data_IF_450004113993
#
_entry.id   IF_450004113993
#
_cell.length_a   1.000
_cell.length_b   1.000
_cell.length_c   1.000
_cell.angle_alpha   90.00
_cell.angle_beta   90.00
_cell.angle_gamma   90.00
#
_symmetry.space_group_name_H-M   'P 1'
#
loop_
_entity.id
_entity.type
_entity.pdbx_description
1 polymer ?
2 water ?
#
# COMPACT_ATOMS: atom_id res chain seq x y z
N UNK A 3 -16.71 -3.97 -3.93
CA UNK A 3 -16.47 -4.54 -2.60
C UNK A 3 -15.44 -5.67 -2.67
N UNK A 4 -14.16 -5.33 -2.67
CA UNK A 4 -13.12 -6.36 -2.70
C UNK A 4 -13.03 -7.19 -1.43
N UNK A 5 -13.43 -6.66 -0.27
CA UNK A 5 -13.18 -7.33 0.98
C UNK A 5 -14.39 -7.18 1.89
N UNK A 6 -14.55 -8.16 2.78
CA UNK A 6 -15.46 -8.04 3.91
C UNK A 6 -14.61 -8.05 5.18
N UNK A 7 -14.80 -7.02 6.00
CA UNK A 7 -14.06 -6.82 7.24
C UNK A 7 -15.02 -7.07 8.39
N UNK A 8 -14.58 -7.85 9.38
CA UNK A 8 -15.69 -8.31 10.19
C UNK A 8 -15.88 -7.33 11.34
N UNK A 9 -14.85 -7.01 12.13
CA UNK A 9 -14.89 -5.74 12.86
C UNK A 9 -14.50 -4.67 11.85
N UNK A 10 -15.42 -3.72 11.60
CA UNK A 10 -15.09 -2.61 10.70
C UNK A 10 -14.41 -1.49 11.47
N UNK A 11 -14.48 -1.54 12.78
CA UNK A 11 -13.84 -0.54 13.65
C UNK A 11 -13.63 -1.14 15.04
N UNK A 12 -12.54 -0.76 15.69
CA UNK A 12 -12.32 -1.19 17.07
C UNK A 12 -12.09 0.03 17.93
N UNK A 13 -12.85 0.15 19.01
CA UNK A 13 -12.54 1.07 20.10
C UNK A 13 -12.10 0.20 21.27
N UNK A 14 -10.79 0.13 21.52
CA UNK A 14 -10.24 -0.82 22.47
C UNK A 14 -9.82 -0.19 23.79
N UNK A 15 -9.49 -1.05 24.74
CA UNK A 15 -8.82 -0.64 25.96
C UNK A 15 -7.44 -1.27 26.01
N UNK A 16 -6.53 -0.64 26.73
CA UNK A 16 -5.17 -1.14 26.84
C UNK A 16 -5.16 -2.58 27.35
N UNK A 17 -4.25 -3.40 26.79
CA UNK A 17 -4.08 -4.76 27.26
C UNK A 17 -5.04 -5.77 26.68
N UNK A 18 -6.03 -5.34 25.93
CA UNK A 18 -7.06 -6.22 25.42
C UNK A 18 -6.58 -6.93 24.15
N UNK A 19 -7.03 -8.18 24.00
CA UNK A 19 -6.80 -8.92 22.76
C UNK A 19 -7.76 -8.42 21.69
N UNK A 20 -7.21 -8.05 20.54
CA UNK A 20 -7.96 -7.51 19.40
C UNK A 20 -7.69 -8.41 18.21
N UNK A 21 -8.75 -9.00 17.66
CA UNK A 21 -8.59 -9.83 16.47
C UNK A 21 -9.33 -9.18 15.30
N UNK A 22 -8.60 -8.93 14.21
CA UNK A 22 -9.17 -8.44 12.96
C UNK A 22 -9.30 -9.57 11.94
N UNK A 23 -10.29 -9.45 11.06
CA UNK A 23 -10.51 -10.47 10.05
C UNK A 23 -10.82 -9.83 8.71
N UNK A 24 -10.31 -10.51 7.67
CA UNK A 24 -10.37 -10.07 6.28
C UNK A 24 -10.86 -11.23 5.44
N UNK A 25 -11.92 -11.01 4.66
CA UNK A 25 -12.36 -12.00 3.68
C UNK A 25 -12.20 -11.42 2.28
N UNK A 26 -11.46 -12.13 1.44
CA UNK A 26 -11.30 -11.71 0.05
C UNK A 26 -12.52 -12.18 -0.73
N UNK A 27 -13.23 -11.24 -1.36
CA UNK A 27 -14.44 -11.53 -2.13
C UNK A 27 -14.23 -11.47 -3.64
N UNK A 28 -13.06 -11.03 -4.12
CA UNK A 28 -12.75 -11.09 -5.54
C UNK A 28 -12.62 -12.55 -6.00
N UNK A 29 -13.05 -12.81 -7.24
CA UNK A 29 -13.07 -14.18 -7.74
C UNK A 29 -11.72 -14.62 -8.26
N UNK A 30 -10.91 -13.69 -8.76
CA UNK A 30 -9.53 -13.96 -9.12
C UNK A 30 -8.62 -13.17 -8.20
N UNK A 31 -7.67 -13.82 -7.61
CA UNK A 31 -6.70 -13.12 -6.76
C UNK A 31 -5.44 -13.95 -6.71
N UNK A 32 -4.33 -13.26 -6.59
CA UNK A 32 -3.04 -13.94 -6.45
C UNK A 32 -3.01 -14.70 -5.14
N UNK A 33 -2.19 -15.75 -5.05
CA UNK A 33 -2.05 -16.45 -3.80
C UNK A 33 -1.73 -15.53 -2.60
N UNK A 34 -2.50 -15.63 -1.52
CA UNK A 34 -2.16 -14.91 -0.29
C UNK A 34 -2.86 -13.60 0.01
N UNK A 35 -2.68 -13.13 1.24
CA UNK A 35 -3.22 -11.83 1.68
C UNK A 35 -2.14 -11.16 2.53
N UNK A 36 -2.14 -9.84 2.51
CA UNK A 36 -1.14 -9.06 3.26
C UNK A 36 -1.83 -8.10 4.23
N UNK A 37 -1.36 -8.06 5.47
CA UNK A 37 -1.84 -7.11 6.47
C UNK A 37 -0.91 -5.89 6.53
N UNK A 38 -1.50 -4.70 6.48
CA UNK A 38 -0.74 -3.46 6.49
C UNK A 38 -1.19 -2.60 7.66
N UNK A 39 -0.39 -1.59 7.97
CA UNK A 39 -0.67 -0.67 9.07
C UNK A 39 -0.31 0.74 8.65
N UNK A 40 -1.08 1.70 9.13
CA UNK A 40 -0.77 3.10 8.85
C UNK A 40 -1.00 3.95 10.09
N UNK A 41 -0.01 4.76 10.45
CA UNK A 41 -0.12 5.62 11.63
C UNK A 41 -1.09 6.75 11.35
N UNK A 42 -1.63 7.32 12.43
CA UNK A 42 -2.67 8.35 12.32
C UNK A 42 -2.05 9.74 12.19
N UNK A 43 -1.55 10.04 11.00
CA UNK A 43 -0.77 11.23 10.73
C UNK A 43 -0.83 11.51 9.23
N UNK A 44 -0.61 12.75 8.79
CA UNK A 44 -0.43 13.00 7.37
C UNK A 44 0.94 12.55 6.90
N UNK A 45 1.03 12.22 5.60
CA UNK A 45 2.23 11.62 5.03
C UNK A 45 2.61 10.31 5.72
N UNK A 46 1.68 9.65 6.40
CA UNK A 46 1.99 8.41 7.08
C UNK A 46 2.15 7.30 6.05
N UNK A 47 3.21 6.53 6.18
CA UNK A 47 3.50 5.48 5.21
C UNK A 47 2.86 4.16 5.65
N UNK A 48 2.37 3.37 4.71
CA UNK A 48 1.90 2.04 5.03
C UNK A 48 3.06 1.15 5.44
N UNK A 49 2.83 0.32 6.42
CA UNK A 49 3.89 -0.58 6.94
C UNK A 49 3.45 -2.04 6.76
N UNK A 50 4.35 -2.88 6.27
CA UNK A 50 4.06 -4.32 6.17
C UNK A 50 4.12 -4.98 7.55
N UNK A 51 3.11 -5.76 7.86
CA UNK A 51 3.03 -6.49 9.13
C UNK A 51 3.03 -8.01 8.97
N UNK A 52 2.37 -8.51 7.94
CA UNK A 52 2.39 -9.97 7.74
C UNK A 52 1.89 -10.43 6.37
N UNK A 53 2.49 -11.52 5.89
CA UNK A 53 2.03 -12.17 4.66
C UNK A 53 1.51 -13.54 5.05
N UNK A 54 0.29 -13.86 4.63
CA UNK A 54 -0.35 -15.14 4.98
C UNK A 54 -0.77 -15.88 3.71
N UNK A 55 -0.51 -17.18 3.65
CA UNK A 55 -0.92 -18.01 2.53
C UNK A 55 -1.01 -19.46 2.99
N UNK A 56 -1.58 -20.29 2.12
CA UNK A 56 -1.60 -21.75 2.32
C UNK A 56 -0.24 -22.29 2.77
N UNK A 57 0.85 -21.87 2.11
CA UNK A 57 2.15 -22.50 2.37
C UNK A 57 3.00 -21.70 3.35
N UNK A 58 3.11 -20.39 3.16
CA UNK A 58 4.04 -19.57 3.93
C UNK A 58 3.30 -18.57 4.80
N UNK A 59 3.90 -18.29 5.95
CA UNK A 59 3.52 -17.20 6.84
C UNK A 59 4.76 -16.37 7.11
N UNK A 60 4.67 -15.06 6.91
CA UNK A 60 5.83 -14.19 6.99
C UNK A 60 5.47 -12.98 7.83
N UNK A 61 6.06 -12.90 9.02
CA UNK A 61 5.88 -11.76 9.89
C UNK A 61 7.02 -10.76 9.69
N UNK A 62 6.69 -9.46 9.71
CA UNK A 62 7.71 -8.43 9.61
C UNK A 62 8.80 -8.67 10.65
N UNK A 63 10.06 -8.49 10.24
CA UNK A 63 11.18 -8.96 11.05
C UNK A 63 11.25 -8.26 12.40
N UNK A 64 10.72 -7.05 12.51
CA UNK A 64 10.81 -6.25 13.73
C UNK A 64 9.67 -6.51 14.72
N UNK A 65 8.69 -7.37 14.38
CA UNK A 65 7.53 -7.57 15.24
C UNK A 65 7.74 -8.76 16.16
N UNK A 66 7.29 -8.61 17.40
CA UNK A 66 7.32 -9.70 18.35
C UNK A 66 6.09 -10.59 18.14
N UNK A 67 6.26 -11.82 17.69
CA UNK A 67 5.09 -12.68 17.41
C UNK A 67 4.22 -12.94 18.63
N UNK A 68 4.69 -12.64 19.84
CA UNK A 68 3.84 -12.71 21.02
C UNK A 68 3.01 -11.45 21.22
N UNK A 69 3.31 -10.39 20.48
CA UNK A 69 2.50 -9.19 20.54
C UNK A 69 1.54 -9.08 19.35
N UNK A 70 2.01 -9.45 18.17
CA UNK A 70 1.20 -9.36 16.95
C UNK A 70 1.45 -10.62 16.14
N UNK A 71 0.37 -11.27 15.72
CA UNK A 71 0.50 -12.47 14.92
C UNK A 71 -0.64 -12.53 13.90
N UNK A 72 -0.44 -13.35 12.87
CA UNK A 72 -1.45 -13.52 11.85
C UNK A 72 -1.78 -14.99 11.65
N UNK A 73 -2.90 -15.23 10.96
CA UNK A 73 -3.30 -16.59 10.66
C UNK A 73 -4.27 -16.62 9.49
N UNK A 74 -4.07 -17.59 8.60
CA UNK A 74 -5.03 -17.89 7.54
C UNK A 74 -6.02 -18.90 8.07
N UNK A 75 -7.27 -18.50 8.35
CA UNK A 75 -8.26 -19.42 8.95
C UNK A 75 -8.69 -20.45 7.91
N UNK A 76 -8.88 -20.00 6.69
CA UNK A 76 -9.29 -20.87 5.57
C UNK A 76 -9.08 -20.04 4.31
N UNK A 77 -9.32 -20.61 3.14
CA UNK A 77 -9.21 -19.85 1.88
C UNK A 77 -10.10 -18.63 1.93
N UNK A 78 -9.59 -17.47 1.51
CA UNK A 78 -10.37 -16.20 1.48
C UNK A 78 -10.76 -15.74 2.89
N UNK A 79 -10.13 -16.29 3.94
CA UNK A 79 -10.28 -15.77 5.31
C UNK A 79 -8.95 -15.68 6.05
N UNK A 80 -8.60 -14.47 6.42
CA UNK A 80 -7.32 -14.15 7.10
C UNK A 80 -7.55 -13.33 8.37
N UNK A 81 -6.66 -13.56 9.34
CA UNK A 81 -6.81 -12.93 10.66
C UNK A 81 -5.55 -12.19 11.10
N UNK A 82 -5.73 -11.13 11.87
CA UNK A 82 -4.61 -10.43 12.52
C UNK A 82 -4.98 -10.26 13.99
N UNK A 83 -4.10 -10.67 14.88
CA UNK A 83 -4.35 -10.59 16.32
C UNK A 83 -3.30 -9.71 17.00
N UNK A 84 -3.76 -8.63 17.63
CA UNK A 84 -2.96 -7.88 18.59
C UNK A 84 -3.22 -8.47 19.97
N UNK A 85 -2.19 -9.09 20.56
CA UNK A 85 -2.41 -9.86 21.78
C UNK A 85 -2.66 -8.96 23.00
N UNK A 86 -1.97 -7.84 23.11
CA UNK A 86 -2.13 -6.91 24.27
C UNK A 86 -2.13 -5.48 23.74
N UNK A 87 -3.30 -4.92 23.45
CA UNK A 87 -3.39 -3.63 22.78
C UNK A 87 -2.65 -2.53 23.55
N UNK A 88 -1.71 -1.87 22.89
CA UNK A 88 -0.94 -0.80 23.50
C UNK A 88 -0.94 0.42 22.59
N UNK A 89 -0.48 1.56 23.14
CA UNK A 89 -0.60 2.84 22.46
C UNK A 89 0.13 2.84 21.11
N UNK A 90 1.27 2.16 21.04
CA UNK A 90 2.03 2.07 19.78
C UNK A 90 1.24 1.36 18.69
N UNK A 91 0.22 0.59 19.03
CA UNK A 91 -0.55 -0.11 18.01
C UNK A 91 -1.77 0.68 17.51
N UNK A 92 -2.00 1.91 17.95
CA UNK A 92 -3.15 2.67 17.45
C UNK A 92 -2.89 3.18 16.04
N UNK A 93 -3.90 3.06 15.19
CA UNK A 93 -3.87 3.51 13.81
C UNK A 93 -4.87 2.71 12.99
N UNK A 94 -4.58 2.60 11.69
CA UNK A 94 -5.46 1.98 10.71
C UNK A 94 -4.83 0.69 10.20
N UNK A 95 -5.65 -0.36 10.12
CA UNK A 95 -5.22 -1.67 9.67
C UNK A 95 -6.03 -2.05 8.45
N UNK A 96 -5.34 -2.68 7.52
CA UNK A 96 -5.99 -3.01 6.24
C UNK A 96 -5.29 -4.19 5.57
N UNK A 97 -5.98 -4.75 4.59
CA UNK A 97 -5.47 -5.92 3.84
C UNK A 97 -5.24 -5.57 2.39
N UNK A 98 -4.41 -6.37 1.76
CA UNK A 98 -4.05 -6.12 0.37
C UNK A 98 -4.01 -7.42 -0.42
N UNK A 99 -4.55 -7.37 -1.61
CA UNK A 99 -4.42 -8.51 -2.55
C UNK A 99 -4.19 -7.94 -3.94
N UNK A 100 -3.50 -8.69 -4.78
CA UNK A 100 -3.40 -8.35 -6.19
C UNK A 100 -4.44 -9.15 -6.97
N UNK A 101 -5.13 -8.49 -7.88
CA UNK A 101 -6.09 -9.16 -8.75
C UNK A 101 -6.07 -8.46 -10.09
N UNK A 102 -5.97 -9.23 -11.18
CA UNK A 102 -5.78 -8.72 -12.53
C UNK A 102 -4.71 -7.63 -12.59
N UNK A 103 -3.64 -7.82 -11.83
CA UNK A 103 -2.49 -6.93 -11.73
C UNK A 103 -2.83 -5.60 -11.07
N UNK A 104 -3.99 -5.47 -10.47
CA UNK A 104 -4.32 -4.31 -9.66
C UNK A 104 -4.01 -4.63 -8.21
N UNK A 105 -3.41 -3.67 -7.49
CA UNK A 105 -3.24 -3.76 -6.05
C UNK A 105 -4.51 -3.27 -5.35
N UNK A 106 -5.14 -4.14 -4.56
CA UNK A 106 -6.37 -3.82 -3.82
C UNK A 106 -6.09 -3.62 -2.34
N UNK A 107 -6.77 -2.65 -1.74
CA UNK A 107 -6.68 -2.42 -0.31
C UNK A 107 -8.09 -2.40 0.27
N UNK A 108 -8.30 -3.12 1.37
CA UNK A 108 -9.57 -2.99 2.05
C UNK A 108 -9.73 -1.59 2.61
N UNK A 109 -10.94 -1.28 3.04
CA UNK A 109 -11.17 -0.09 3.85
C UNK A 109 -10.26 -0.13 5.07
N UNK A 110 -9.92 1.05 5.58
CA UNK A 110 -9.17 1.13 6.82
C UNK A 110 -10.06 0.70 7.96
N UNK A 111 -9.53 -0.16 8.86
CA UNK A 111 -10.13 -0.43 10.12
C UNK A 111 -9.46 0.44 11.18
N UNK A 112 -10.16 1.43 11.75
CA UNK A 112 -9.54 2.29 12.76
C UNK A 112 -9.52 1.58 14.10
N UNK A 113 -8.36 1.61 14.75
CA UNK A 113 -8.13 0.87 15.99
C UNK A 113 -7.52 1.85 16.99
N UNK A 114 -8.33 2.34 17.92
CA UNK A 114 -7.91 3.42 18.79
C UNK A 114 -8.46 3.24 20.19
N UNK A 115 -7.77 3.84 21.14
CA UNK A 115 -8.29 4.00 22.48
C UNK A 115 -9.35 5.10 22.50
N UNK A 116 -10.22 5.11 23.50
CA UNK A 116 -11.12 6.26 23.68
C UNK A 116 -10.30 7.51 23.96
N UNK A 117 -10.83 8.64 23.54
CA UNK A 117 -10.12 9.92 23.78
C UNK A 117 -10.45 10.52 25.14
N UNK B 3 17.56 0.54 1.93
CA UNK B 3 16.98 1.39 0.89
C UNK B 3 16.56 0.54 -0.31
N UNK B 4 15.28 0.18 -0.37
CA UNK B 4 14.83 -0.65 -1.51
C UNK B 4 14.63 0.14 -2.80
N UNK B 5 14.47 1.46 -2.75
CA UNK B 5 14.24 2.24 -3.95
C UNK B 5 15.12 3.47 -3.97
N UNK B 6 15.17 4.09 -5.14
CA UNK B 6 15.79 5.39 -5.34
C UNK B 6 14.85 6.21 -6.22
N UNK B 7 14.36 7.33 -5.69
CA UNK B 7 13.40 8.18 -6.42
C UNK B 7 14.16 9.31 -7.12
N UNK B 8 13.83 9.59 -8.38
CA UNK B 8 14.62 10.54 -9.17
C UNK B 8 14.43 12.02 -8.93
N UNK B 9 13.22 12.61 -8.90
CA UNK B 9 13.00 13.86 -8.23
C UNK B 9 12.59 13.39 -6.83
N UNK B 10 13.25 13.83 -5.77
CA UNK B 10 12.78 13.48 -4.43
C UNK B 10 11.54 14.28 -4.08
N UNK B 11 11.25 15.33 -4.85
CA UNK B 11 10.18 16.25 -4.54
C UNK B 11 9.96 17.14 -5.74
N UNK B 12 8.71 17.48 -6.02
CA UNK B 12 8.38 18.30 -7.17
C UNK B 12 7.62 19.50 -6.69
N UNK B 13 8.04 20.70 -7.13
CA UNK B 13 7.30 21.93 -6.92
C UNK B 13 6.58 22.23 -8.23
N UNK B 14 5.31 21.84 -8.28
CA UNK B 14 4.60 21.88 -9.53
C UNK B 14 4.06 23.24 -9.85
N UNK B 15 3.86 23.46 -11.15
CA UNK B 15 3.09 24.57 -11.69
C UNK B 15 2.00 24.01 -12.58
N UNK B 16 0.86 24.70 -12.56
CA UNK B 16 -0.29 24.29 -13.36
C UNK B 16 0.10 24.15 -14.83
N UNK B 17 -0.29 23.04 -15.43
CA UNK B 17 -0.04 22.79 -16.83
C UNK B 17 1.33 22.22 -17.16
N UNK B 18 2.23 22.09 -16.20
CA UNK B 18 3.54 21.53 -16.49
C UNK B 18 3.48 20.02 -16.56
N UNK B 19 4.35 19.46 -17.39
CA UNK B 19 4.61 18.04 -17.37
C UNK B 19 5.43 17.70 -16.11
N UNK B 20 5.04 16.64 -15.40
CA UNK B 20 5.80 16.17 -14.25
C UNK B 20 6.12 14.70 -14.50
N UNK B 21 7.39 14.34 -14.35
CA UNK B 21 7.83 12.97 -14.57
C UNK B 21 8.59 12.49 -13.35
N UNK B 22 8.23 11.29 -12.89
CA UNK B 22 8.84 10.66 -11.73
C UNK B 22 9.47 9.36 -12.19
N UNK B 23 10.59 9.00 -11.59
CA UNK B 23 11.20 7.72 -11.83
C UNK B 23 11.44 7.00 -10.50
N UNK B 24 11.37 5.68 -10.57
CA UNK B 24 11.54 4.81 -9.41
C UNK B 24 12.50 3.72 -9.85
N UNK B 25 13.64 3.60 -9.18
CA UNK B 25 14.58 2.53 -9.46
C UNK B 25 14.56 1.51 -8.34
N UNK B 26 14.36 0.25 -8.68
CA UNK B 26 14.32 -0.81 -7.68
C UNK B 26 15.74 -1.26 -7.36
N UNK B 27 16.11 -1.25 -6.08
CA UNK B 27 17.43 -1.64 -5.63
C UNK B 27 17.46 -3.00 -4.95
N UNK B 28 16.33 -3.70 -4.91
CA UNK B 28 16.33 -5.01 -4.26
C UNK B 28 16.90 -6.07 -5.18
N UNK B 29 17.72 -6.95 -4.62
CA UNK B 29 18.50 -7.90 -5.42
C UNK B 29 17.59 -8.77 -6.29
N UNK B 30 16.55 -9.38 -5.73
CA UNK B 30 15.51 -10.06 -6.52
C UNK B 30 14.15 -9.69 -5.98
N UNK B 31 13.43 -8.82 -6.69
CA UNK B 31 12.02 -8.54 -6.46
C UNK B 31 11.15 -9.33 -7.44
N UNK B 32 9.86 -9.44 -7.14
CA UNK B 32 8.94 -10.08 -8.08
C UNK B 32 8.79 -9.18 -9.31
N UNK B 33 8.25 -9.71 -10.42
CA UNK B 33 8.16 -8.89 -11.63
C UNK B 33 7.27 -7.67 -11.43
N UNK B 34 7.71 -6.56 -12.00
CA UNK B 34 6.86 -5.39 -12.07
C UNK B 34 7.04 -4.42 -10.93
N UNK B 35 6.37 -3.30 -11.08
CA UNK B 35 6.46 -2.20 -10.15
C UNK B 35 5.09 -1.57 -10.15
N UNK B 36 4.69 -1.02 -9.01
CA UNK B 36 3.36 -0.42 -8.86
C UNK B 36 3.47 1.03 -8.38
N UNK B 37 2.75 1.93 -9.05
CA UNK B 37 2.66 3.32 -8.62
C UNK B 37 1.40 3.55 -7.79
N UNK B 38 1.55 4.31 -6.70
CA UNK B 38 0.48 4.55 -5.74
C UNK B 38 0.43 6.04 -5.36
N UNK B 39 -0.71 6.48 -4.85
CA UNK B 39 -0.95 7.87 -4.51
C UNK B 39 -1.59 7.95 -3.13
N UNK B 40 -1.23 8.97 -2.35
CA UNK B 40 -1.95 9.29 -1.13
C UNK B 40 -2.17 10.79 -1.04
N UNK B 41 -3.38 11.20 -0.70
CA UNK B 41 -3.65 12.62 -0.50
C UNK B 41 -3.07 13.09 0.85
N UNK B 42 -2.73 14.40 0.92
CA UNK B 42 -2.10 14.98 2.12
C UNK B 42 -3.13 15.13 3.24
N UNK B 43 -3.32 14.07 4.01
CA UNK B 43 -4.33 14.04 5.07
C UNK B 43 -4.08 12.79 5.91
N UNK B 44 -4.48 12.78 7.18
CA UNK B 44 -4.47 11.53 7.93
C UNK B 44 -5.55 10.60 7.41
N UNK B 45 -5.36 9.30 7.63
CA UNK B 45 -6.26 8.25 7.15
C UNK B 45 -6.42 8.27 5.63
N UNK B 46 -5.42 8.74 4.91
CA UNK B 46 -5.50 8.85 3.47
C UNK B 46 -5.43 7.46 2.84
N UNK B 47 -6.38 7.16 1.96
CA UNK B 47 -6.40 5.87 1.28
C UNK B 47 -5.23 5.75 0.32
N UNK B 48 -4.53 4.63 0.28
CA UNK B 48 -3.58 4.39 -0.83
C UNK B 48 -4.35 4.09 -2.11
N UNK B 49 -4.03 4.82 -3.16
CA UNK B 49 -4.78 4.76 -4.41
C UNK B 49 -3.89 4.17 -5.50
N UNK B 50 -4.34 3.09 -6.11
CA UNK B 50 -3.61 2.45 -7.19
C UNK B 50 -3.67 3.31 -8.46
N UNK B 51 -2.51 3.53 -9.06
CA UNK B 51 -2.40 4.26 -10.32
C UNK B 51 -2.07 3.35 -11.50
N UNK B 52 -1.04 2.52 -11.39
CA UNK B 52 -0.58 1.79 -12.56
C UNK B 52 0.31 0.64 -12.12
N UNK B 53 0.23 -0.46 -12.87
CA UNK B 53 1.15 -1.58 -12.75
C UNK B 53 2.01 -1.64 -14.00
N UNK B 54 3.32 -1.83 -13.82
CA UNK B 54 4.27 -1.77 -14.94
C UNK B 54 5.21 -2.96 -14.88
N UNK B 55 5.29 -3.72 -15.96
CA UNK B 55 6.23 -4.82 -16.07
C UNK B 55 6.58 -4.99 -17.53
N UNK B 56 7.50 -5.92 -17.79
CA UNK B 56 7.93 -6.15 -19.15
C UNK B 56 6.77 -6.56 -20.04
N UNK B 57 5.89 -7.40 -19.52
CA UNK B 57 4.86 -8.08 -20.29
C UNK B 57 3.47 -7.54 -20.06
N UNK B 58 3.29 -6.59 -19.15
CA UNK B 58 1.94 -6.19 -18.73
C UNK B 58 1.95 -4.74 -18.26
N UNK B 59 0.96 -3.98 -18.71
CA UNK B 59 0.78 -2.58 -18.33
C UNK B 59 -0.69 -2.38 -17.98
N UNK B 60 -0.96 -1.88 -16.79
CA UNK B 60 -2.32 -1.73 -16.28
C UNK B 60 -2.46 -0.33 -15.68
N UNK B 61 -3.25 0.50 -16.31
CA UNK B 61 -3.61 1.79 -15.75
C UNK B 61 -4.98 1.68 -15.10
N UNK B 62 -5.14 2.35 -13.95
CA UNK B 62 -6.40 2.24 -13.20
C UNK B 62 -7.55 2.77 -14.03
N UNK B 63 -8.68 2.05 -13.99
CA UNK B 63 -9.81 2.33 -14.87
C UNK B 63 -10.26 3.79 -14.81
N UNK B 64 -10.22 4.40 -13.62
CA UNK B 64 -10.79 5.74 -13.50
C UNK B 64 -9.88 6.82 -14.06
N UNK B 65 -8.60 6.53 -14.34
CA UNK B 65 -7.68 7.54 -14.84
C UNK B 65 -7.76 7.69 -16.36
N UNK B 66 -7.56 8.95 -16.83
CA UNK B 66 -7.47 9.30 -18.25
C UNK B 66 -6.01 9.17 -18.71
N UNK B 67 -5.76 8.38 -19.75
CA UNK B 67 -4.36 8.19 -20.18
C UNK B 67 -3.72 9.42 -20.78
N UNK B 68 -4.51 10.40 -21.26
CA UNK B 68 -3.95 11.65 -21.75
C UNK B 68 -3.52 12.59 -20.63
N UNK B 69 -3.95 12.32 -19.40
CA UNK B 69 -3.52 13.10 -18.24
C UNK B 69 -2.40 12.45 -17.46
N UNK B 70 -2.44 11.12 -17.29
CA UNK B 70 -1.43 10.41 -16.52
C UNK B 70 -1.06 9.12 -17.24
N UNK B 71 0.22 8.78 -17.23
CA UNK B 71 0.74 7.62 -17.95
C UNK B 71 1.94 7.07 -17.20
N UNK B 72 2.26 5.80 -17.47
CA UNK B 72 3.43 5.19 -16.87
C UNK B 72 4.17 4.34 -17.88
N UNK B 73 5.42 4.02 -17.55
CA UNK B 73 6.21 3.21 -18.46
C UNK B 73 7.28 2.42 -17.71
N UNK B 74 7.53 1.19 -18.17
CA UNK B 74 8.66 0.39 -17.72
C UNK B 74 9.85 0.76 -18.59
N UNK B 75 10.79 1.53 -18.04
CA UNK B 75 11.94 1.91 -18.85
C UNK B 75 12.90 0.74 -18.99
N UNK B 76 13.09 0.00 -17.90
CA UNK B 76 14.15 -0.99 -17.79
C UNK B 76 13.72 -2.04 -16.79
N UNK B 77 14.58 -3.04 -16.63
CA UNK B 77 14.28 -4.14 -15.72
C UNK B 77 13.98 -3.63 -14.31
N UNK B 78 14.64 -2.56 -13.90
CA UNK B 78 14.53 -2.05 -12.52
C UNK B 78 14.24 -0.56 -12.51
N UNK B 79 13.68 -0.05 -13.59
CA UNK B 79 13.49 1.39 -13.73
C UNK B 79 12.11 1.63 -14.30
N UNK B 80 11.32 2.41 -13.57
CA UNK B 80 9.92 2.67 -13.93
C UNK B 80 9.64 4.16 -13.75
N UNK B 81 8.75 4.66 -14.60
CA UNK B 81 8.46 6.09 -14.62
C UNK B 81 6.95 6.31 -14.52
N UNK B 82 6.59 7.50 -14.03
CA UNK B 82 5.20 7.96 -14.03
C UNK B 82 5.17 9.40 -14.52
N UNK B 83 4.19 9.71 -15.37
CA UNK B 83 4.12 11.02 -16.01
C UNK B 83 2.75 11.64 -15.79
N UNK B 84 2.72 12.79 -15.14
CA UNK B 84 1.54 13.65 -15.15
C UNK B 84 1.71 14.64 -16.31
N UNK B 85 0.77 14.63 -17.24
CA UNK B 85 1.05 15.29 -18.52
C UNK B 85 0.77 16.80 -18.47
N UNK B 86 -0.30 17.23 -17.80
CA UNK B 86 -0.51 18.66 -17.55
C UNK B 86 -1.00 18.82 -16.11
N UNK B 87 -0.07 19.18 -15.21
CA UNK B 87 -0.30 19.10 -13.77
C UNK B 87 -1.51 19.93 -13.36
N UNK B 88 -2.39 19.31 -12.57
CA UNK B 88 -3.58 19.99 -12.04
C UNK B 88 -3.65 19.80 -10.52
N UNK B 89 -4.43 20.68 -9.88
CA UNK B 89 -4.54 20.72 -8.40
C UNK B 89 -5.07 19.40 -7.82
N UNK B 90 -5.94 18.74 -8.53
CA UNK B 90 -6.40 17.46 -8.00
C UNK B 90 -5.32 16.38 -8.00
N UNK B 91 -4.20 16.59 -8.70
CA UNK B 91 -3.12 15.63 -8.68
C UNK B 91 -2.11 15.89 -7.57
N UNK B 92 -2.33 16.94 -6.78
CA UNK B 92 -1.45 17.27 -5.65
C UNK B 92 -1.48 16.18 -4.59
N UNK B 93 -0.31 15.73 -4.17
CA UNK B 93 -0.24 14.76 -3.10
C UNK B 93 1.11 14.07 -3.07
N UNK B 94 1.10 12.85 -2.54
CA UNK B 94 2.30 12.03 -2.40
C UNK B 94 2.24 10.86 -3.36
N UNK B 95 3.34 10.64 -4.08
CA UNK B 95 3.48 9.52 -4.99
C UNK B 95 4.58 8.59 -4.50
N UNK B 96 4.41 7.30 -4.77
CA UNK B 96 5.40 6.32 -4.35
C UNK B 96 5.18 5.03 -5.13
N UNK B 97 6.19 4.17 -5.11
CA UNK B 97 6.11 2.92 -5.85
C UNK B 97 6.24 1.75 -4.87
N UNK B 98 5.89 0.57 -5.36
CA UNK B 98 5.76 -0.62 -4.51
C UNK B 98 6.24 -1.85 -5.26
N UNK B 99 6.79 -2.80 -4.50
CA UNK B 99 7.36 -4.03 -5.05
C UNK B 99 7.27 -5.11 -3.98
N UNK B 100 7.13 -6.36 -4.40
CA UNK B 100 7.18 -7.52 -3.50
C UNK B 100 8.55 -8.17 -3.61
N UNK B 101 9.12 -8.59 -2.49
CA UNK B 101 10.35 -9.38 -2.48
C UNK B 101 10.28 -10.40 -1.35
N UNK B 102 10.38 -11.68 -1.68
CA UNK B 102 10.19 -12.78 -0.71
C UNK B 102 8.92 -12.73 0.11
N UNK B 103 7.82 -12.32 -0.54
CA UNK B 103 6.49 -12.15 0.03
C UNK B 103 6.31 -10.85 0.82
N UNK B 104 7.33 -10.04 0.97
CA UNK B 104 7.22 -8.79 1.69
C UNK B 104 6.88 -7.67 0.71
N UNK B 105 5.83 -6.93 1.01
CA UNK B 105 5.51 -5.72 0.27
C UNK B 105 6.41 -4.58 0.73
N UNK B 106 7.00 -3.88 -0.22
CA UNK B 106 7.81 -2.71 0.05
C UNK B 106 7.20 -1.47 -0.59
N UNK B 107 7.35 -0.36 0.08
CA UNK B 107 6.88 0.93 -0.41
C UNK B 107 8.04 1.89 -0.42
N UNK B 108 8.18 2.68 -1.47
CA UNK B 108 9.26 3.63 -1.51
C UNK B 108 8.92 4.83 -0.61
N UNK B 109 9.89 5.73 -0.49
CA UNK B 109 9.62 6.99 0.18
C UNK B 109 8.59 7.76 -0.63
N UNK B 110 7.88 8.66 0.05
CA UNK B 110 6.89 9.50 -0.57
C UNK B 110 7.57 10.60 -1.39
N UNK B 111 7.06 10.84 -2.60
CA UNK B 111 7.52 11.97 -3.41
C UNK B 111 6.45 13.06 -3.29
N UNK B 112 6.70 14.13 -2.54
CA UNK B 112 5.72 15.24 -2.50
C UNK B 112 5.65 15.94 -3.85
N UNK B 113 4.44 16.10 -4.36
CA UNK B 113 4.18 16.76 -5.63
C UNK B 113 3.10 17.81 -5.34
N UNK B 114 3.51 19.07 -5.13
CA UNK B 114 2.60 20.11 -4.70
C UNK B 114 2.82 21.40 -5.47
N UNK B 115 1.78 22.25 -5.47
CA UNK B 115 1.83 23.60 -6.05
C UNK B 115 2.58 24.54 -5.12
N UNK B 116 2.95 25.74 -5.59
CA UNK B 116 3.91 26.55 -4.83
C UNK B 116 3.56 26.81 -3.36
N UNK B 117 2.38 27.35 -3.05
CA UNK B 117 2.01 27.67 -1.68
C UNK B 117 0.53 28.04 -1.65
#
# INVERSE_FOLDING_TARGET
>A
MPSPFRLSPVRVEGRLGQRVELQCEVLLSSAAPGCTWLFQKNEPAARPIFLAYLSRSRTKLAEELDPKQISGQRIQDTLYSLTLHRFRKEEEGYYFCSVVSNSVLYFSAFVPVFLPVKPTTTP
>B
MPSPFRLSPVRVEGRLGQRVELQCEVLLSSAAPGCTWLFQKNEPAARPIFLAYLSRSRTKLAEELDPKQISGQRIQDTLYSLTLHRFRKEEEGYYFCSVVSNSVLYFSAFVPVFLPVKPTTTP
#
